data_IF_315481602508
#
_entry.id   IF_315481602508
#
_cell.length_a   1.000
_cell.length_b   1.000
_cell.length_c   1.000
_cell.angle_alpha   90.00
_cell.angle_beta   90.00
_cell.angle_gamma   90.00
#
_symmetry.space_group_name_H-M   'P 1'
#
loop_
_entity.id
_entity.type
_entity.pdbx_description
1 polymer ?
#
# COMPACT_ATOMS: atom_id res chain seq x y z
N UNK A 1 -9.54 9.31 4.54
CA UNK A 1 -9.83 10.71 3.20
C UNK A 1 -8.34 10.38 2.37
N UNK A 2 -7.76 9.80 1.37
CA UNK A 2 -6.21 9.77 1.18
C UNK A 2 -6.86 8.46 0.45
N UNK A 3 -7.52 9.48 -0.76
CA UNK A 3 -7.50 8.53 -1.71
C UNK A 3 -7.16 8.95 -3.14
N UNK A 4 -5.89 7.99 -3.21
CA UNK A 4 -5.42 8.26 -4.57
C UNK A 4 -5.83 8.56 -6.12
N UNK A 5 -6.94 8.38 -6.31
CA UNK A 5 -7.81 7.70 -7.56
C UNK A 5 -8.28 9.83 -7.40
N UNK A 6 -8.18 10.24 -6.47
CA UNK A 6 -8.14 11.78 -6.32
C UNK A 6 -7.16 12.71 -7.80
N UNK A 7 -6.20 12.30 -7.86
CA UNK A 7 -4.98 12.72 -8.76
C UNK A 7 -5.02 12.12 -10.00
N UNK A 8 -5.97 11.77 -10.72
CA UNK A 8 -6.24 11.34 -11.89
C UNK A 8 -5.98 9.68 -12.18
N UNK A 9 -5.17 9.87 -13.07
CA UNK A 9 -4.57 8.23 -13.33
C UNK A 9 -3.62 7.56 -12.02
N UNK A 10 -3.60 6.52 -11.53
CA UNK A 10 -2.54 5.60 -10.94
C UNK A 10 -2.82 4.49 -11.34
N UNK A 11 -1.11 3.91 -11.27
CA UNK A 11 -0.26 3.01 -11.46
C UNK A 11 -0.55 1.85 -10.25
N UNK A 12 -1.19 1.36 -10.44
CA UNK A 12 -1.22 -0.17 -9.23
C UNK A 12 0.09 -1.52 -9.51
N UNK A 13 0.93 -0.90 -8.60
CA UNK A 13 2.16 -1.89 -8.91
C UNK A 13 2.16 -2.97 -7.52
N UNK A 14 2.22 -4.34 -7.96
CA UNK A 14 2.69 -5.09 -7.04
C UNK A 14 4.01 -5.71 -6.87
N UNK A 15 4.81 -5.28 -5.39
CA UNK A 15 5.74 -5.50 -4.87
C UNK A 15 6.81 -6.83 -4.68
N UNK A 16 6.86 -7.16 -4.90
CA UNK A 16 7.46 -8.34 -4.15
C UNK A 16 8.43 -8.39 -2.98
N UNK A 17 8.45 -9.02 -2.25
CA UNK A 17 9.22 -9.48 -1.16
C UNK A 17 10.53 -9.08 -1.02
N UNK A 18 10.96 -9.39 -2.46
CA UNK A 18 12.87 -9.44 -2.49
C UNK A 18 12.58 -7.69 -3.27
N UNK A 19 11.72 -7.01 -3.36
CA UNK A 19 11.73 -5.65 -3.83
C UNK A 19 11.42 -4.79 -2.30
N UNK A 20 10.83 -5.31 -1.47
CA UNK A 20 10.50 -4.30 -0.43
C UNK A 20 11.69 -4.43 0.48
N UNK A 21 12.40 -3.23 0.30
CA UNK A 21 13.68 -3.27 1.26
C UNK A 21 13.90 -2.81 2.36
N UNK A 22 13.01 -1.57 1.65
CA UNK A 22 12.64 -0.28 2.67
C UNK A 22 11.25 -0.22 3.96
N UNK A 23 11.42 0.10 4.75
CA UNK A 23 10.31 0.08 5.86
C UNK A 23 9.01 1.30 4.93
N UNK A 24 7.73 0.89 4.81
CA UNK A 24 6.72 2.31 4.77
C UNK A 24 5.77 2.06 5.48
N UNK A 25 4.84 3.10 5.30
CA UNK A 25 3.64 3.19 6.21
C UNK A 25 2.38 3.08 5.02
N UNK A 26 1.75 2.23 5.22
CA UNK A 26 0.37 1.80 5.19
C UNK A 26 -0.73 2.42 5.25
N UNK A 27 -1.64 3.48 4.36
CA UNK A 27 -2.32 4.70 4.56
C UNK A 27 -3.78 4.37 5.08
N UNK A 28 -4.12 3.11 4.66
CA UNK A 28 -5.52 2.45 5.17
C UNK A 28 -5.12 1.78 6.82
N UNK A 29 -4.21 1.42 7.56
CA UNK A 29 -4.24 0.92 8.76
C UNK A 29 -3.13 1.45 9.40
N UNK A 30 -2.41 2.82 9.07
CA UNK A 30 -1.15 3.07 9.96
C UNK A 30 -0.13 2.54 10.47
N UNK A 31 0.01 1.18 9.85
CA UNK A 31 0.90 0.34 9.89
C UNK A 31 2.47 0.41 9.43
N UNK A 32 3.25 -0.06 10.01
CA UNK A 32 4.41 0.06 8.78
C UNK A 32 4.56 -1.54 7.89
N UNK A 33 5.32 -1.05 7.07
CA UNK A 33 5.18 -2.63 6.21
C UNK A 33 7.17 -2.59 6.10
N UNK A 34 7.34 -4.01 6.70
CA UNK A 34 8.66 -4.63 7.43
C UNK A 34 9.16 -4.59 5.77
N UNK A 35 10.43 -4.56 5.68
CA UNK A 35 11.03 -5.36 4.63
C UNK A 35 10.87 -7.08 4.17
N UNK A 36 11.11 -7.21 3.22
CA UNK A 36 10.46 -8.37 2.68
C UNK A 36 9.50 -8.92 2.90
N UNK A 37 8.22 -7.61 3.24
CA UNK A 37 6.72 -8.58 2.88
C UNK A 37 6.43 -7.59 1.67
N UNK A 38 5.76 -9.09 0.73
CA UNK A 38 5.17 -8.22 -1.03
C UNK A 38 3.69 -7.62 -0.49
N UNK A 39 4.11 -6.42 -1.16
CA UNK A 39 2.86 -4.98 -0.98
C UNK A 39 2.42 -4.19 -2.00
N UNK A 40 1.74 -3.55 -2.24
CA UNK A 40 1.00 -2.71 -3.67
C UNK A 40 2.10 -1.54 -3.49
N UNK A 41 2.01 -0.99 -4.33
CA UNK A 41 2.87 0.79 -4.44
C UNK A 41 1.53 1.14 -5.49
N UNK A 42 1.01 2.11 -5.06
CA UNK A 42 -0.20 2.84 -6.34
C UNK A 42 0.64 4.42 -6.69
N UNK A 43 0.99 4.61 -7.81
CA UNK A 43 1.56 5.46 -8.31
C UNK A 43 0.85 6.42 -8.80
N UNK A 44 0.76 7.87 -8.92
CA UNK A 44 0.09 8.44 -9.24
C UNK A 44 0.66 9.32 -10.49
N UNK A 45 0.00 9.26 -11.78
CA UNK A 45 1.00 9.18 -12.86
C UNK A 45 1.48 11.13 -13.29
N UNK A 46 0.50 11.82 -12.70
CA UNK A 46 0.52 13.25 -12.69
C UNK A 46 1.92 13.87 -10.86
N UNK A 47 1.95 12.79 -9.97
CA UNK A 47 2.75 13.15 -9.50
C UNK A 47 3.07 12.06 -8.85
N UNK A 48 4.63 11.45 -9.53
CA UNK A 48 5.22 9.77 -9.04
C UNK A 48 5.68 9.64 -7.52
N UNK A 49 6.18 10.99 -7.30
CA UNK A 49 6.65 11.24 -5.66
C UNK A 49 5.38 11.08 -4.53
N UNK A 50 4.54 11.12 -4.95
CA UNK A 50 3.46 10.71 -4.13
C UNK A 50 2.64 9.40 -3.85
N UNK A 51 3.74 8.43 -4.22
CA UNK A 51 3.61 6.87 -4.09
C UNK A 51 2.89 6.45 -2.94
N UNK A 52 2.19 5.82 -2.79
CA UNK A 52 1.88 5.04 -1.56
C UNK A 52 2.17 3.79 -1.69
N UNK A 53 2.38 3.13 -0.47
CA UNK A 53 2.83 1.76 -0.42
C UNK A 53 1.50 1.11 0.81
N UNK A 54 0.81 0.34 -0.01
CA UNK A 54 -0.10 -0.69 0.79
C UNK A 54 -0.30 -1.70 1.20
N UNK A 55 -0.30 -2.25 2.10
CA UNK A 55 -0.35 -4.56 1.97
C UNK A 55 -1.77 -4.92 1.30
N UNK A 56 -0.97 -5.89 0.64
CA UNK A 56 -1.64 -6.76 -0.49
C UNK A 56 -2.83 -6.49 0.50
N UNK A 57 -3.60 -7.45 1.65
CA UNK A 57 -5.08 -7.43 2.42
C UNK A 57 -5.61 -6.03 2.53
N UNK A 58 -4.57 -4.91 2.80
CA UNK A 58 -5.37 -3.65 3.13
C UNK A 58 -5.98 -2.87 1.58
N UNK A 59 -5.30 -3.23 0.78
CA UNK A 59 -5.50 -2.82 -0.63
C UNK A 59 -6.60 -3.80 -1.26
N UNK A 60 -6.80 -5.01 -1.39
CA UNK A 60 -7.91 -5.93 -1.81
C UNK A 60 -9.13 -5.55 -0.84
N UNK A 61 -9.17 -5.72 0.65
CA UNK A 61 -10.07 -4.79 2.04
C UNK A 61 -10.37 -3.81 1.52
N UNK A 62 -9.73 -2.75 0.80
CA UNK A 62 -10.16 -1.00 1.05
C UNK A 62 -11.67 -1.11 0.57
N UNK A 63 -12.47 -1.36 -0.16
CA UNK A 63 -13.72 -1.55 -0.83
C UNK A 63 -14.92 -1.98 0.06
N UNK A 64 -14.85 -3.34 0.88
CA UNK A 64 -15.51 -3.58 2.03
C UNK A 64 -14.87 -3.96 3.44
N UNK A 65 -13.91 -3.70 3.86
CA UNK A 65 -13.75 -3.36 5.76
C UNK A 65 -13.25 -2.21 6.16
N UNK A 66 -13.73 -1.97 7.11
CA UNK A 66 -12.78 -0.77 7.57
C UNK A 66 -11.80 -1.87 8.37
N UNK A 67 -10.85 -0.70 8.44
CA UNK A 67 -9.31 -1.63 9.08
C UNK A 67 -9.53 -2.47 10.14
N UNK A 68 -9.15 -3.91 9.75
CA UNK A 68 -9.24 -4.77 11.16
C UNK A 68 -7.95 -5.70 10.70
N UNK A 69 -6.85 -4.89 10.98
CA UNK A 69 -5.43 -5.46 11.50
C UNK A 69 -5.09 -7.01 11.86
N UNK A 70 -4.89 -8.04 10.51
CA UNK A 70 -4.75 -8.84 11.10
C UNK A 70 -3.27 -8.50 11.35
N UNK A 71 -2.44 -9.48 12.47
CA UNK A 71 -1.36 -10.21 12.35
C UNK A 71 -0.81 -11.05 11.71
N UNK A 72 0.59 -11.14 10.61
CA UNK A 72 0.92 -12.15 10.69
C UNK A 72 2.73 -11.50 10.53
N UNK A 73 3.65 -12.01 11.29
CA UNK A 73 4.60 -12.33 11.92
C UNK A 73 4.99 -14.10 11.78
N UNK A 74 5.67 -14.35 11.27
CA UNK A 74 6.40 -15.99 11.40
C UNK A 74 7.69 -15.60 11.16
#
# INVERSE_FOLDING_TARGET
>A
MDDPEAYGEVDVRFLQPYQANKWYVCPNCNRDIEPGTGHYAIVPKEAPDLRRHWHRGCWDGRKTRKARTKKKGR
#
